data_IF_938320881324
#
_entry.id   IF_938320881324
#
_cell.length_a   1.000
_cell.length_b   1.000
_cell.length_c   1.000
_cell.angle_alpha   90.00
_cell.angle_beta   90.00
_cell.angle_gamma   90.00
#
_symmetry.space_group_name_H-M   'P 1'
#
loop_
_entity.id
_entity.type
_entity.pdbx_description
1 polymer ?
#
# COMPACT_ATOMS: atom_id res chain seq x y z
N UNK A 1 -2.93 -10.97 11.84
CA UNK A 1 -3.10 -9.78 10.80
C UNK A 1 -3.01 -8.16 11.39
N UNK A 2 -2.42 -7.63 11.69
CA UNK A 2 -2.62 -6.20 11.54
C UNK A 2 -3.05 -5.46 11.33
N UNK A 3 -3.83 -4.81 12.26
CA UNK A 3 -5.06 -4.03 11.38
C UNK A 3 -4.71 -2.70 11.82
N UNK A 4 -5.28 -1.81 11.43
CA UNK A 4 -4.65 -0.23 11.56
C UNK A 4 -6.06 0.74 12.69
N UNK A 5 -6.97 -0.14 12.34
CA UNK A 5 -8.10 0.29 13.12
C UNK A 5 -8.14 2.08 13.32
N UNK A 6 -7.53 2.69 11.93
CA UNK A 6 -8.75 4.18 11.76
C UNK A 6 -10.26 4.38 12.26
N UNK A 7 -9.99 5.60 13.04
CA UNK A 7 -11.09 5.82 13.57
C UNK A 7 -12.77 5.68 12.35
N UNK A 8 -12.41 6.64 11.47
CA UNK A 8 -13.57 6.71 10.25
C UNK A 8 -13.00 5.59 9.21
N UNK A 9 -13.86 4.91 8.87
CA UNK A 9 -14.18 4.18 7.76
C UNK A 9 -14.02 4.78 6.61
N UNK A 10 -13.85 4.02 5.60
CA UNK A 10 -13.56 4.68 3.88
C UNK A 10 -14.89 5.15 3.63
N UNK A 11 -15.02 6.51 2.91
CA UNK A 11 -16.30 7.31 2.41
C UNK A 11 -15.90 7.72 1.26
N UNK A 12 -16.54 7.66 0.33
CA UNK A 12 -16.44 8.72 -0.83
C UNK A 12 -17.76 9.39 -1.72
N UNK A 13 -17.51 10.48 -2.41
CA UNK A 13 -18.79 10.93 -2.78
C UNK A 13 -18.39 11.37 -4.15
N UNK A 14 -19.21 11.18 -5.31
CA UNK A 14 -19.07 11.36 -6.42
C UNK A 14 -19.94 12.11 -7.16
N UNK A 15 -20.11 12.83 -8.15
CA UNK A 15 -21.20 13.54 -8.98
C UNK A 15 -20.32 14.29 -9.98
N UNK A 16 -21.50 14.61 -11.22
CA UNK A 16 -20.79 15.91 -11.68
C UNK A 16 -20.63 17.39 -11.44
N UNK A 17 -20.09 17.83 -11.57
CA UNK A 17 -19.06 19.09 -11.67
C UNK A 17 -19.94 20.16 -12.39
N UNK A 18 -19.80 21.45 -12.27
CA UNK A 18 -20.39 22.42 -13.46
C UNK A 18 -20.03 22.40 -14.74
N UNK A 19 -18.70 21.45 -15.21
CA UNK A 19 -17.84 22.05 -15.78
C UNK A 19 -18.37 20.39 -16.90
N UNK A 20 -19.07 19.59 -16.10
CA UNK A 20 -19.20 18.35 -16.67
C UNK A 20 -18.04 16.76 -16.50
N UNK A 21 -17.33 17.48 -15.58
CA UNK A 21 -16.69 16.22 -15.25
C UNK A 21 -16.67 15.72 -13.69
N UNK A 22 -16.37 14.53 -13.59
CA UNK A 22 -16.54 13.43 -12.64
C UNK A 22 -15.74 13.79 -11.42
N UNK A 23 -16.49 15.00 -10.06
CA UNK A 23 -15.97 15.22 -8.81
C UNK A 23 -15.71 13.74 -7.99
N UNK A 24 -14.60 13.56 -7.78
CA UNK A 24 -14.62 12.29 -6.32
C UNK A 24 -13.87 13.73 -5.38
N UNK A 25 -15.38 12.98 -4.39
CA UNK A 25 -14.40 13.99 -2.87
C UNK A 25 -14.35 12.57 -1.64
N UNK A 26 -13.47 12.24 -1.57
CA UNK A 26 -12.65 10.72 -0.18
C UNK A 26 -12.12 11.35 0.52
N UNK A 27 -11.99 10.43 1.58
CA UNK A 27 -11.21 10.35 2.83
C UNK A 27 -10.01 9.48 2.75
N UNK A 28 -9.38 9.71 1.78
CA UNK A 28 -8.43 8.24 1.40
C UNK A 28 -6.84 9.06 1.73
N UNK A 29 -5.58 8.56 1.33
CA UNK A 29 -3.95 9.24 1.57
C UNK A 29 -3.59 9.55 0.31
N UNK A 30 -4.18 9.00 -0.72
CA UNK A 30 -3.30 9.27 -2.37
C UNK A 30 -4.47 10.19 -3.19
N UNK A 31 -4.63 11.18 -2.83
CA UNK A 31 -5.41 11.84 -4.03
C UNK A 31 -5.13 11.74 -5.88
N UNK A 32 -3.55 11.71 -5.52
CA UNK A 32 -3.32 11.60 -6.73
C UNK A 32 -3.73 10.38 -7.90
N UNK A 33 -3.33 9.26 -6.75
CA UNK A 33 -2.82 7.74 -7.04
C UNK A 33 -5.09 7.18 -7.43
N UNK A 34 -5.80 7.85 -6.57
CA UNK A 34 -7.18 7.93 -6.56
C UNK A 34 -7.57 8.77 -8.08
N UNK A 35 -6.66 9.46 -8.52
CA UNK A 35 -7.09 10.58 -9.86
C UNK A 35 -6.77 9.20 -10.87
N UNK A 36 -5.74 9.31 -10.74
CA UNK A 36 -4.85 8.08 -11.90
C UNK A 36 -5.55 6.56 -12.04
N UNK A 37 -6.08 6.43 -11.08
CA UNK A 37 -7.00 5.20 -11.13
C UNK A 37 -8.44 4.77 -11.57
N UNK A 38 -9.11 6.31 -11.13
CA UNK A 38 -10.52 6.30 -11.84
C UNK A 38 -10.35 6.80 -13.00
N UNK A 39 -9.50 7.84 -13.54
CA UNK A 39 -8.76 8.00 -14.62
C UNK A 39 -8.91 7.08 -15.74
N UNK A 40 -7.81 6.03 -15.65
CA UNK A 40 -8.29 4.87 -16.27
C UNK A 40 -8.96 3.95 -16.60
N UNK A 41 -9.80 3.60 -15.20
CA UNK A 41 -10.77 2.83 -15.39
C UNK A 41 -12.04 3.28 -16.17
N UNK A 42 -12.32 4.74 -15.63
CA UNK A 42 -13.23 5.14 -17.30
C UNK A 42 -12.83 6.04 -18.47
N UNK A 43 -11.59 5.60 -18.86
CA UNK A 43 -11.39 5.63 -19.89
C UNK A 43 -10.75 7.62 -20.32
N UNK A 44 -11.39 8.21 -19.66
CA UNK A 44 -11.39 9.44 -19.40
C UNK A 44 -10.52 10.42 -18.82
N UNK A 45 -10.08 11.67 -19.25
CA UNK A 45 -9.34 12.65 -18.16
C UNK A 45 -10.10 13.53 -17.72
N UNK A 46 -11.85 13.51 -17.77
CA UNK A 46 -12.57 14.38 -17.20
C UNK A 46 -12.95 13.90 -15.82
N UNK A 47 -12.13 14.10 -15.02
CA UNK A 47 -12.06 13.36 -13.57
C UNK A 47 -11.42 14.59 -12.58
N UNK A 48 -11.85 15.08 -11.57
CA UNK A 48 -11.25 15.84 -10.60
C UNK A 48 -11.46 15.03 -9.27
N UNK A 49 -10.07 15.17 -8.24
CA UNK A 49 -10.50 14.56 -6.99
C UNK A 49 -9.68 15.48 -6.13
N UNK A 50 -9.92 15.31 -4.64
CA UNK A 50 -10.06 16.07 -3.67
C UNK A 50 -10.36 15.23 -2.66
N UNK A 51 -9.04 15.37 -1.52
CA UNK A 51 -9.31 14.88 -0.32
C UNK A 51 -10.18 15.70 1.06
N UNK A 52 -10.57 14.88 1.25
CA UNK A 52 -11.45 15.59 2.61
C UNK A 52 -10.34 15.66 3.72
N UNK A 53 -10.47 16.05 5.08
CA UNK A 53 -10.33 15.72 6.03
C UNK A 53 -10.18 14.33 6.49
N UNK A 54 -8.91 13.48 6.48
CA UNK A 54 -8.93 12.29 6.64
C UNK A 54 -8.89 12.32 8.50
N UNK A 55 -9.77 11.04 8.68
CA UNK A 55 -10.36 10.41 9.87
C UNK A 55 -9.42 9.67 10.69
N UNK A 56 -7.84 9.32 10.07
CA UNK A 56 -6.78 8.50 10.49
C UNK A 56 -6.80 7.36 9.00
N UNK A 57 -5.75 6.61 9.15
CA UNK A 57 -5.24 5.93 7.76
C UNK A 57 -4.37 5.05 7.69
N UNK A 58 -2.97 5.54 8.32
CA UNK A 58 -2.28 4.95 8.88
C UNK A 58 -1.82 3.58 7.97
N UNK A 59 -1.81 3.84 6.36
CA UNK A 59 -1.56 3.48 5.46
C UNK A 59 -2.61 2.71 4.72
N UNK A 60 -3.54 2.31 5.52
CA UNK A 60 -4.74 1.70 5.10
C UNK A 60 -5.60 1.95 4.25
N UNK A 61 -5.66 3.29 3.91
CA UNK A 61 -6.50 3.88 2.74
C UNK A 61 -5.84 4.64 1.74
N UNK A 62 -4.55 4.18 1.32
CA UNK A 62 -3.58 4.39 0.19
C UNK A 62 -4.31 3.51 -0.89
N UNK A 63 -4.66 2.41 -0.94
CA UNK A 63 -5.56 1.58 -1.76
C UNK A 63 -6.70 2.14 -1.94
N UNK A 64 -7.30 1.90 -3.20
CA UNK A 64 -8.87 2.73 -3.40
C UNK A 64 -10.22 1.25 -3.10
N UNK A 65 -10.84 1.88 -2.23
CA UNK A 65 -11.86 0.81 -1.73
C UNK A 65 -13.36 1.15 -2.26
N UNK A 66 -13.53 2.47 -2.12
CA UNK A 66 -14.71 2.87 -2.32
C UNK A 66 -15.27 3.61 -3.17
N UNK A 67 -13.57 4.60 -3.62
CA UNK A 67 -13.60 5.50 -4.48
C UNK A 67 -14.07 5.36 -6.36
N UNK A 68 -13.70 4.57 -6.73
CA UNK A 68 -13.76 3.64 -8.02
C UNK A 68 -14.95 3.50 -8.23
N UNK A 69 -15.69 2.81 -7.26
CA UNK A 69 -17.05 2.14 -7.38
C UNK A 69 -18.05 3.54 -6.89
N UNK A 70 -17.98 4.10 -6.75
CA UNK A 70 -18.42 5.69 -6.26
C UNK A 70 -18.42 6.75 -7.70
N UNK A 71 -17.38 6.62 -8.47
CA UNK A 71 -16.88 7.31 -9.58
C UNK A 71 -18.28 6.50 -10.90
N UNK A 72 -17.48 5.03 -10.81
CA UNK A 72 -18.05 4.18 -11.82
C UNK A 72 -19.76 4.54 -11.76
N UNK A 73 -20.46 4.31 -10.66
CA UNK A 73 -21.97 4.90 -10.68
C UNK A 73 -22.39 5.84 -10.45
N UNK A 74 -21.70 7.10 -10.49
CA UNK A 74 -21.82 8.40 -10.94
C UNK A 74 -21.93 8.25 -12.23
N UNK A 75 -20.90 7.69 -12.90
CA UNK A 75 -20.69 7.95 -14.80
C UNK A 75 -21.34 7.02 -15.26
N UNK A 76 -21.95 5.85 -14.54
CA UNK A 76 -23.26 5.32 -15.31
C UNK A 76 -24.40 5.97 -15.23
N UNK A 77 -24.89 6.09 -14.10
CA UNK A 77 -26.08 6.31 -13.58
C UNK A 77 -26.41 8.05 -13.80
N UNK A 78 -25.20 8.59 -13.71
CA UNK A 78 -25.55 10.24 -14.08
C UNK A 78 -26.37 10.92 -13.17
N UNK A 79 -25.73 10.31 -11.84
CA UNK A 79 -26.36 11.34 -10.64
C UNK A 79 -25.17 10.98 -9.67
N UNK A 80 -25.47 12.02 -8.55
CA UNK A 80 -24.43 12.04 -7.68
C UNK A 80 -24.54 10.29 -6.69
N UNK A 81 -23.53 10.01 -5.84
CA UNK A 81 -23.23 8.62 -5.04
C UNK A 81 -22.21 9.40 -3.96
N UNK A 82 -22.97 8.62 -3.09
CA UNK A 82 -22.08 8.72 -1.86
C UNK A 82 -21.79 7.06 -1.42
N UNK A 83 -20.45 6.53 -0.97
CA UNK A 83 -20.06 5.29 -0.71
C UNK A 83 -19.80 5.37 0.67
N UNK A 84 -20.35 4.30 1.79
CA UNK A 84 -19.39 4.66 2.68
C UNK A 84 -19.42 2.91 3.39
N UNK A 85 -18.48 2.59 3.74
CA UNK A 85 -18.39 1.40 4.41
C UNK A 85 -18.65 0.99 6.00
N UNK A 86 -19.43 0.51 6.76
CA UNK A 86 -19.88 0.52 8.17
C UNK A 86 -18.14 -0.55 8.46
N UNK A 87 -17.96 -0.56 9.83
CA UNK A 87 -16.98 -0.31 10.55
C UNK A 87 -16.39 -2.01 10.08
N UNK A 88 -18.01 -3.18 10.50
CA UNK A 88 -17.34 -4.82 10.03
C UNK A 88 -17.07 -4.44 8.85
N UNK A 89 -17.63 -3.78 7.52
CA UNK A 89 -17.35 -4.11 5.76
C UNK A 89 -15.59 -3.81 5.77
N UNK A 90 -15.68 -2.25 6.32
CA UNK A 90 -14.25 -1.61 6.06
C UNK A 90 -12.71 -2.63 7.13
N UNK A 91 -13.13 -3.53 7.84
CA UNK A 91 -11.97 -4.44 8.28
C UNK A 91 -11.94 -5.89 7.49
N UNK A 92 -12.91 -6.22 6.72
CA UNK A 92 -12.84 -7.00 5.63
C UNK A 92 -12.54 -6.61 4.61
N UNK A 93 -12.48 -5.43 3.99
CA UNK A 93 -12.40 -5.13 2.10
C UNK A 93 -10.90 -4.46 2.81
N UNK A 94 -10.86 -3.68 3.21
CA UNK A 94 -9.41 -2.31 3.24
C UNK A 94 -8.01 -3.70 3.57
N UNK A 95 -6.62 -3.21 2.80
CA UNK A 95 -5.39 -4.33 3.01
C UNK A 95 -4.95 -3.96 4.36
N UNK A 96 -4.55 -4.89 4.43
CA UNK A 96 -3.47 -5.50 6.13
C UNK A 96 -2.16 -5.45 5.63
N UNK A 97 -1.59 -5.15 7.10
CA UNK A 97 -0.15 -5.12 7.25
C UNK A 97 0.49 -6.09 6.21
N UNK A 98 1.67 -5.61 5.39
CA UNK A 98 2.24 -6.96 5.06
C UNK A 98 3.12 -7.56 6.02
N UNK A 99 3.06 -9.04 6.43
CA UNK A 99 4.33 -9.60 6.95
C UNK A 99 5.61 -9.46 6.45
N UNK A 100 6.06 -9.16 7.55
CA UNK A 100 8.03 -9.62 7.18
C UNK A 100 8.62 -10.82 7.82
N UNK A 101 9.29 -10.90 7.58
CA UNK A 101 10.06 -12.10 7.73
C UNK A 101 11.99 -11.65 7.55
N UNK A 102 12.11 -11.81 8.83
CA UNK A 102 13.70 -10.91 9.00
C UNK A 102 14.55 -11.54 9.68
N UNK A 103 16.14 -11.85 8.92
CA UNK A 103 17.17 -12.52 9.54
C UNK A 103 18.44 -11.68 8.83
N UNK A 104 18.74 -11.38 10.64
CA UNK A 104 20.09 -10.00 10.96
C UNK A 104 20.40 -10.86 10.90
N UNK A 105 22.03 -9.97 10.99
CA UNK A 105 23.38 -10.52 11.24
C UNK A 105 24.05 -9.22 11.81
N UNK A 106 24.47 -9.11 13.06
CA UNK A 106 24.82 -7.06 13.17
C UNK A 106 26.20 -7.77 14.13
N UNK A 107 27.51 -7.12 13.39
CA UNK A 107 28.67 -7.09 14.26
C UNK A 107 29.24 -5.63 14.75
N UNK A 108 29.83 -5.93 15.92
CA UNK A 108 30.23 -4.16 16.63
C UNK A 108 31.94 -4.74 16.91
N UNK A 109 32.35 -3.41 17.64
CA UNK A 109 33.98 -3.53 18.04
C UNK A 109 34.25 -4.12 19.55
N UNK A 110 34.98 -4.03 20.09
CA UNK A 110 35.32 -4.64 21.26
C UNK A 110 34.73 -3.08 22.33
N UNK A 111 33.88 -2.14 21.98
CA UNK A 111 33.23 -0.79 22.21
C UNK A 111 32.09 -0.79 22.33
N UNK A 112 31.42 -1.59 21.80
CA UNK A 112 29.84 -1.73 21.52
C UNK A 112 29.91 -0.60 19.82
N UNK A 113 31.11 -0.28 18.94
CA UNK A 113 30.34 0.45 17.83
C UNK A 113 30.47 -0.66 16.96
N UNK A 114 28.70 -0.23 16.27
CA UNK A 114 28.61 -1.52 15.24
C UNK A 114 29.58 -1.82 13.44
N UNK A 115 30.42 -2.04 12.98
CA UNK A 115 31.23 -2.07 12.54
C UNK A 115 30.35 -2.67 11.32
N UNK A 116 29.30 -3.65 10.75
CA UNK A 116 28.79 -3.95 9.99
C UNK A 116 27.10 -4.54 10.49
N UNK A 117 26.37 -4.46 9.43
CA UNK A 117 25.10 -5.20 9.32
C UNK A 117 24.58 -6.14 8.07
N UNK A 118 24.19 -7.63 8.22
CA UNK A 118 23.93 -7.92 6.92
C UNK A 118 22.46 -8.19 7.32
N UNK A 119 21.55 -8.10 6.42
CA UNK A 119 19.84 -7.97 6.60
C UNK A 119 19.20 -9.01 5.38
N UNK A 120 18.90 -10.18 5.71
CA UNK A 120 17.48 -10.95 4.29
C UNK A 120 16.31 -10.15 4.91
N UNK A 121 15.60 -9.61 3.97
CA UNK A 121 14.05 -9.05 4.94
C UNK A 121 13.11 -9.98 3.32
N UNK A 122 12.31 -10.49 4.08
CA UNK A 122 11.11 -11.01 2.66
C UNK A 122 10.03 -10.23 3.27
N UNK A 123 8.92 -9.95 2.62
CA UNK A 123 7.76 -9.71 2.37
C UNK A 123 6.98 -9.95 2.01
N UNK A 124 5.70 -10.57 2.43
CA UNK A 124 4.44 -11.10 1.52
C UNK A 124 3.55 -10.57 1.75
N UNK A 125 3.14 -10.24 0.11
CA UNK A 125 2.04 -9.10 -0.21
C UNK A 125 0.72 -9.99 -0.43
N UNK A 126 0.79 -11.03 -0.47
CA UNK A 126 -1.01 -11.81 -0.62
C UNK A 126 -0.89 -11.85 -1.94
N UNK A 127 -2.16 -12.25 -2.64
CA UNK A 127 -2.61 -12.28 -3.90
C UNK A 127 -2.68 -10.82 -4.73
N UNK A 128 -2.91 -9.81 -3.81
CA UNK A 128 -2.75 -8.78 -4.65
C UNK A 128 -1.87 -7.92 -4.09
N UNK A 129 -1.04 -7.49 -4.57
CA UNK A 129 0.52 -7.00 -4.81
C UNK A 129 0.74 -5.33 -4.06
N UNK A 130 -0.81 -4.83 -4.44
CA UNK A 130 -0.59 -3.38 -3.58
C UNK A 130 0.36 -2.63 -3.47
N UNK A 131 0.71 -1.93 -2.43
CA UNK A 131 1.69 -1.02 -2.18
C UNK A 131 3.38 -1.95 -1.57
N UNK A 132 3.10 -3.33 -1.49
CA UNK A 132 4.04 -4.15 -1.12
C UNK A 132 5.55 -3.96 -1.67
N UNK A 133 6.01 -3.47 -2.88
CA UNK A 133 6.73 -3.10 -3.62
C UNK A 133 7.20 -1.67 -2.73
N UNK A 134 6.74 -0.79 -3.04
CA UNK A 134 7.19 0.35 -2.49
C UNK A 134 7.63 0.40 -1.13
N UNK A 135 6.97 -0.56 -0.26
CA UNK A 135 6.66 -0.64 1.29
C UNK A 135 7.81 -1.19 1.89
N UNK A 136 8.33 -2.44 1.05
CA UNK A 136 9.22 -3.17 1.27
C UNK A 136 10.57 -2.23 0.79
N UNK A 137 10.51 -1.24 -0.48
CA UNK A 137 11.80 -0.60 -0.06
C UNK A 137 12.20 0.80 0.28
N UNK A 138 10.75 0.93 0.98
CA UNK A 138 10.80 2.22 2.22
C UNK A 138 11.49 1.64 3.74
N UNK A 139 11.04 0.37 3.89
CA UNK A 139 11.71 -0.61 5.29
C UNK A 139 13.09 -0.85 4.73
N UNK A 140 13.59 -0.80 3.62
CA UNK A 140 14.59 -1.46 3.64
C UNK A 140 15.75 0.07 3.43
N UNK A 141 15.61 1.07 2.85
CA UNK A 141 16.16 2.54 3.22
C UNK A 141 15.79 2.98 4.73
N UNK A 142 14.74 2.83 5.38
CA UNK A 142 15.29 3.29 6.35
C UNK A 142 15.67 2.74 7.66
N UNK A 143 16.08 1.88 7.57
CA UNK A 143 17.21 0.91 8.21
C UNK A 143 18.79 1.36 8.23
N UNK A 144 18.84 2.40 7.28
CA UNK A 144 20.28 3.22 7.11
C UNK A 144 20.47 4.51 7.59
N UNK A 145 19.19 4.71 8.05
CA UNK A 145 19.27 6.38 8.80
C UNK A 145 19.83 6.22 10.35
N UNK A 146 19.35 5.20 10.48
CA UNK A 146 19.32 5.45 12.49
C UNK A 146 20.01 5.01 12.83
N UNK A 147 21.09 4.25 12.22
CA UNK A 147 22.47 3.69 12.62
C UNK A 147 23.89 3.95 12.02
N UNK A 148 24.90 4.89 12.22
CA UNK A 148 26.16 4.87 11.55
C UNK A 148 26.52 3.62 11.60
N UNK A 149 26.59 3.00 10.34
CA UNK A 149 27.88 1.92 10.09
C UNK A 149 28.75 1.58 9.35
N UNK A 150 29.70 1.03 9.34
CA UNK A 150 30.84 1.37 8.20
C UNK A 150 30.18 0.35 6.68
N UNK A 151 29.60 -0.35 7.33
CA UNK A 151 29.26 -1.95 5.98
C UNK A 151 27.91 -2.22 6.21
N UNK A 152 27.00 -2.26 5.24
CA UNK A 152 25.79 -2.56 5.48
C UNK A 152 24.99 -3.77 3.95
N UNK A 153 25.11 -4.74 3.94
CA UNK A 153 24.30 -5.45 2.92
C UNK A 153 23.24 -5.81 3.23
N UNK A 154 22.09 -5.55 2.14
CA UNK A 154 20.64 -5.95 1.97
C UNK A 154 20.65 -6.73 0.97
N UNK A 155 19.46 -7.83 1.34
CA UNK A 155 18.99 -8.39 -0.03
C UNK A 155 17.16 -8.94 0.75
N UNK A 156 16.85 -8.14 -0.87
CA UNK A 156 15.06 -8.47 -0.41
C UNK A 156 15.12 -9.26 -0.85
N UNK A 157 13.66 -9.82 -0.71
CA UNK A 157 12.79 -10.58 -1.76
C UNK A 157 10.74 -10.39 -1.38
N UNK A 158 10.70 -10.28 -2.39
CA UNK A 158 8.95 -9.99 -2.48
C UNK A 158 8.90 -11.10 -2.89
N UNK A 159 7.92 -12.01 -2.00
CA UNK A 159 6.68 -13.23 -2.15
C UNK A 159 5.38 -13.08 -2.40
N UNK A 160 4.58 -13.17 -3.70
CA UNK A 160 3.54 -12.60 -3.88
C UNK A 160 2.83 -14.39 -3.79
N UNK A 161 1.76 -14.35 -2.65
CA UNK A 161 1.30 -15.98 -2.17
C UNK A 161 -0.05 -15.42 -2.61
N UNK A 162 -0.63 -17.11 -2.71
CA UNK A 162 -1.97 -16.95 -3.29
C UNK A 162 -2.64 -17.86 -2.06
N UNK A 163 -2.81 -17.26 -0.94
CA UNK A 163 -3.97 -18.26 0.45
C UNK A 163 -4.75 -18.99 0.15
N UNK A 164 -5.57 -19.17 -1.02
CA UNK A 164 -7.36 -19.87 -1.25
C UNK A 164 -7.35 -20.32 -1.95
N UNK A 165 -6.57 -20.89 -2.80
CA UNK A 165 -6.09 -22.60 -3.29
C UNK A 165 -6.06 -23.58 -2.35
N UNK A 166 -6.42 -24.63 -2.76
CA UNK A 166 -6.44 -25.96 -1.71
C UNK A 166 -5.50 -26.43 -1.94
N UNK A 167 -4.57 -27.17 -1.56
CA UNK A 167 -3.45 -27.86 -1.51
C UNK A 167 -2.71 -28.64 -2.49
N UNK A 168 -3.20 -28.61 -3.43
CA UNK A 168 -2.58 -29.07 -4.73
C UNK A 168 -2.74 -27.74 -5.63
N UNK A 169 -2.58 -26.73 -5.61
CA UNK A 169 -2.40 -25.90 -7.02
C UNK A 169 -0.62 -24.76 -6.38
N UNK A 170 0.11 -25.20 -7.50
CA UNK A 170 1.48 -24.91 -7.41
C UNK A 170 1.80 -23.06 -6.92
N UNK A 171 2.23 -22.98 -5.56
CA UNK A 171 2.98 -21.88 -5.70
C UNK A 171 3.42 -21.32 -6.65
N UNK A 172 2.90 -20.25 -7.14
CA UNK A 172 3.46 -19.18 -8.13
C UNK A 172 4.31 -18.12 -7.55
N UNK A 173 5.44 -18.38 -7.12
CA UNK A 173 6.47 -17.80 -6.20
C UNK A 173 7.63 -17.00 -7.70
N UNK A 174 7.18 -16.03 -7.27
CA UNK A 174 7.68 -14.73 -8.09
C UNK A 174 8.83 -13.88 -7.23
N UNK A 175 9.81 -14.79 -7.31
CA UNK A 175 11.47 -13.55 -7.76
C UNK A 175 11.58 -12.73 -7.45
N UNK A 176 11.76 -11.90 -7.19
CA UNK A 176 12.47 -10.94 -7.69
C UNK A 176 13.55 -10.32 -7.00
N UNK A 177 14.71 -10.72 -6.99
CA UNK A 177 16.20 -10.91 -6.56
C UNK A 177 16.51 -9.35 -6.79
N UNK A 178 16.60 -8.27 -5.83
CA UNK A 178 17.07 -6.91 -5.70
C UNK A 178 18.24 -7.08 -5.01
N UNK A 179 19.66 -7.08 -5.33
CA UNK A 179 20.60 -6.99 -4.48
C UNK A 179 21.52 -5.58 -4.58
N UNK A 180 21.59 -4.60 -3.97
CA UNK A 180 22.39 -3.43 -3.58
C UNK A 180 23.07 -3.92 -2.35
N UNK A 181 24.78 -3.96 -3.36
CA UNK A 181 25.71 -3.59 -2.35
C UNK A 181 25.95 -2.43 -2.42
N UNK A 182 26.29 -1.52 -1.58
CA UNK A 182 26.81 -0.04 -1.33
C UNK A 182 28.20 -0.14 -0.46
N UNK A 183 29.21 0.29 -0.76
CA UNK A 183 30.93 0.20 -0.29
C UNK A 183 30.53 1.77 0.17
N UNK A 184 30.67 2.16 1.08
CA UNK A 184 31.14 3.28 1.24
C UNK A 184 32.79 3.68 2.51
#
# INVERSE_FOLDING_TARGET
WTEHAFLEPECAVSFYDEDGDIFVYSTDQSAHQTLHEVTLMLGTDKVKVQNALVGGGFGGKEDMTVQHLSALLTYVTKKPIKMKLSRAESLLVHPKRHPFYMDMTMGCDENGVIQGVKAIVKSDTGAFASLGGPVLNVHVHMQQDLIIMKTLKLKELLTIQITHLPEHSADLVLHRLVSQQRHF
#
